data_IF_040010384397
#
_entry.id   IF_040010384397
#
_cell.length_a   1.000
_cell.length_b   1.000
_cell.length_c   1.000
_cell.angle_alpha   90.00
_cell.angle_beta   90.00
_cell.angle_gamma   90.00
#
_symmetry.space_group_name_H-M   'P 1'
#
loop_
_entity.id
_entity.type
_entity.pdbx_description
1 polymer ?
#
# COMPACT_ATOMS: atom_id res chain seq x y z
N UNK A 1 11.25 18.77 26.03
CA UNK A 1 10.81 17.23 26.00
C UNK A 1 9.45 16.88 26.35
N UNK A 2 8.78 17.11 27.22
CA UNK A 2 7.49 16.77 27.29
C UNK A 2 6.85 16.94 25.83
N UNK A 3 6.55 18.14 25.25
CA UNK A 3 5.74 18.39 24.40
C UNK A 3 6.43 17.36 23.00
N UNK A 4 7.21 16.74 23.57
CA UNK A 4 7.53 14.97 22.27
C UNK A 4 6.83 14.16 22.89
N UNK A 5 6.80 13.89 23.72
CA UNK A 5 5.87 12.74 24.41
C UNK A 5 4.02 13.00 23.84
N UNK A 6 3.66 13.57 23.96
CA UNK A 6 2.35 14.39 23.78
C UNK A 6 2.07 14.05 22.70
N UNK A 7 3.39 13.89 21.37
CA UNK A 7 2.54 13.38 19.75
C UNK A 7 3.03 11.97 19.76
N UNK A 8 3.52 11.16 20.65
CA UNK A 8 3.46 9.74 20.24
C UNK A 8 2.14 9.03 20.55
N UNK A 9 0.95 9.32 21.37
CA UNK A 9 -0.58 8.89 21.76
C UNK A 9 -1.31 9.77 21.46
N UNK A 10 -2.49 9.45 21.27
CA UNK A 10 -3.81 10.21 21.38
C UNK A 10 -3.52 11.16 22.89
N UNK A 11 -4.03 12.65 22.85
CA UNK A 11 -3.86 13.19 24.56
C UNK A 11 -4.52 12.77 25.57
N UNK A 12 -5.70 11.77 25.54
CA UNK A 12 -6.41 11.38 26.60
C UNK A 12 -6.64 9.27 25.88
N UNK A 13 -6.73 9.33 26.75
CA UNK A 13 -7.03 7.57 26.88
C UNK A 13 -7.94 6.78 25.91
N UNK A 14 -8.26 6.93 24.84
CA UNK A 14 -8.97 6.38 23.70
C UNK A 14 -8.82 5.25 23.01
N UNK A 15 -9.91 4.58 22.59
CA UNK A 15 -10.35 3.50 21.54
C UNK A 15 -10.42 3.78 20.25
N UNK A 16 -9.21 3.58 19.31
CA UNK A 16 -9.32 3.52 18.07
C UNK A 16 -9.79 2.75 17.26
N UNK A 17 -10.49 2.14 16.62
CA UNK A 17 -11.14 1.26 15.93
C UNK A 17 -11.11 0.99 14.64
N UNK A 18 -10.62 2.75 13.86
CA UNK A 18 -10.31 2.85 12.23
C UNK A 18 -9.23 3.40 12.14
N UNK A 19 -8.46 3.15 11.09
CA UNK A 19 -7.33 3.37 10.81
C UNK A 19 -6.76 5.00 11.53
N UNK A 20 -5.94 4.86 11.81
CA UNK A 20 -5.13 6.24 12.69
C UNK A 20 -5.05 7.49 11.92
N UNK A 21 -5.04 7.35 10.36
CA UNK A 21 -4.80 7.98 9.26
C UNK A 21 -5.69 8.58 8.82
N UNK A 22 -5.56 10.16 8.53
CA UNK A 22 -6.64 10.99 8.24
C UNK A 22 -7.53 10.60 6.93
N UNK A 23 -6.70 10.06 5.82
CA UNK A 23 -6.94 9.96 4.63
C UNK A 23 -7.68 8.37 4.60
N UNK A 24 -7.76 8.14 5.20
CA UNK A 24 -8.46 6.17 5.51
C UNK A 24 -9.77 6.55 6.26
N UNK A 25 -10.30 7.80 6.73
CA UNK A 25 -10.82 8.64 7.50
C UNK A 25 -12.33 8.50 6.66
N UNK A 26 -13.52 7.95 6.86
CA UNK A 26 -14.65 7.84 5.38
C UNK A 26 -14.45 6.63 4.39
N UNK A 27 -13.47 5.92 4.59
CA UNK A 27 -13.29 4.32 3.69
C UNK A 27 -14.08 3.57 3.44
N UNK A 28 -15.14 3.69 4.15
CA UNK A 28 -16.51 2.53 4.01
C UNK A 28 -17.43 3.64 2.85
N UNK A 29 -17.32 4.67 2.23
CA UNK A 29 -17.66 5.58 1.39
C UNK A 29 -16.87 5.32 0.06
N UNK A 30 -15.96 5.22 0.32
CA UNK A 30 -14.47 4.32 -0.85
C UNK A 30 -14.17 2.96 -0.97
N UNK A 31 -15.15 2.27 0.03
CA UNK A 31 -14.70 0.72 -0.42
C UNK A 31 -15.44 0.23 -1.57
N UNK A 32 -15.26 -0.54 -2.30
CA UNK A 32 -15.77 -1.11 -3.59
C UNK A 32 -16.84 -1.67 -3.10
N UNK A 33 -18.07 -1.97 -3.65
CA UNK A 33 -19.53 -2.39 -3.87
C UNK A 33 -20.03 -3.55 -4.28
N UNK A 34 -18.96 -4.07 -4.99
CA UNK A 34 -18.67 -5.51 -5.97
C UNK A 34 -17.97 -6.45 -5.68
N UNK A 35 -17.41 -6.62 -4.52
CA UNK A 35 -16.51 -7.25 -3.37
C UNK A 35 -17.73 -8.74 -3.26
N UNK A 36 -16.88 -9.97 -4.55
CA UNK A 36 -16.88 -10.75 -4.26
C UNK A 36 -16.32 -11.87 -3.53
N UNK A 37 -16.42 -12.99 -3.39
CA UNK A 37 -15.58 -13.88 -2.83
C UNK A 37 -13.72 -14.29 -3.62
N UNK A 38 -13.15 -14.14 -2.45
CA UNK A 38 -12.11 -14.53 -3.37
C UNK A 38 -11.67 -15.72 -3.98
N UNK A 39 -12.52 -16.78 -3.55
CA UNK A 39 -12.19 -18.42 -4.35
C UNK A 39 -12.67 -18.22 -6.14
N UNK A 40 -14.30 -16.88 -6.03
CA UNK A 40 -14.46 -16.63 -7.51
C UNK A 40 -13.94 -15.61 -8.18
N UNK A 41 -13.31 -14.96 -7.49
CA UNK A 41 -12.24 -13.79 -8.19
C UNK A 41 -10.95 -14.92 -8.93
N UNK A 42 -10.43 -16.15 -8.17
CA UNK A 42 -9.51 -17.08 -8.77
C UNK A 42 -9.71 -17.91 -9.93
N UNK A 43 -11.44 -17.90 -9.65
CA UNK A 43 -12.14 -19.00 -10.65
C UNK A 43 -12.36 -17.89 -12.22
N UNK A 44 -12.90 -16.73 -11.88
CA UNK A 44 -13.35 -16.12 -13.02
C UNK A 44 -12.41 -14.63 -13.09
N UNK A 45 -11.60 -14.15 -11.99
CA UNK A 45 -10.66 -12.96 -12.42
C UNK A 45 -9.74 -13.33 -13.75
N UNK A 46 -8.79 -12.07 -13.64
CA UNK A 46 -8.32 -12.23 -15.19
C UNK A 46 -6.54 -12.54 -13.93
N UNK A 47 -5.74 -13.25 -14.25
CA UNK A 47 -4.13 -13.50 -13.63
C UNK A 47 -3.50 -12.67 -14.61
N UNK A 48 -2.72 -11.59 -13.86
CA UNK A 48 -2.04 -10.57 -14.13
C UNK A 48 -0.48 -11.27 -14.31
N UNK A 49 0.39 -10.61 -14.68
CA UNK A 49 1.87 -10.76 -14.55
C UNK A 49 1.97 -9.47 -13.97
N UNK A 50 3.22 -10.00 -12.67
CA UNK A 50 4.10 -9.33 -11.93
C UNK A 50 5.20 -9.63 -12.21
N UNK A 51 6.41 -8.32 -11.59
CA UNK A 51 7.69 -8.85 -11.09
C UNK A 51 7.81 -8.61 -10.10
N UNK A 52 9.00 -9.55 -9.77
CA UNK A 52 9.65 -9.15 -8.31
C UNK A 52 10.66 -8.24 -8.46
N UNK A 53 10.67 -7.01 -7.62
CA UNK A 53 11.24 -6.36 -7.58
C UNK A 53 12.63 -6.71 -5.87
N UNK A 54 11.69 -7.40 -5.39
CA UNK A 54 12.82 -7.47 -3.90
C UNK A 54 12.84 -8.86 -3.24
N UNK A 55 13.19 -9.56 -3.23
CA UNK A 55 12.87 -10.97 -2.36
C UNK A 55 13.61 -11.33 -1.47
N UNK A 56 13.54 -11.19 -0.31
CA UNK A 56 14.69 -11.44 0.94
C UNK A 56 14.10 -12.52 1.73
N UNK A 57 14.16 -14.05 1.66
CA UNK A 57 13.32 -14.62 2.07
C UNK A 57 13.90 -15.02 3.55
N UNK A 58 15.00 -14.62 3.73
CA UNK A 58 15.00 -14.63 5.83
C UNK A 58 15.40 -12.81 5.89
N UNK A 59 14.21 -11.81 5.55
CA UNK A 59 14.12 -10.78 5.76
C UNK A 59 13.17 -11.05 6.95
N UNK A 60 14.01 -10.53 8.53
CA UNK A 60 13.30 -10.35 9.82
C UNK A 60 12.46 -8.95 10.08
N UNK A 61 10.84 -9.21 10.15
CA UNK A 61 10.46 -7.52 10.07
C UNK A 61 11.00 -7.40 11.46
N UNK A 62 11.42 -5.73 11.43
CA UNK A 62 11.88 -5.33 12.81
C UNK A 62 10.86 -5.18 13.77
N UNK A 63 10.66 -4.99 15.34
CA UNK A 63 9.82 -5.10 15.86
C UNK A 63 9.75 -3.21 16.24
N UNK A 64 10.90 -2.55 16.20
CA UNK A 64 11.40 -1.78 16.32
C UNK A 64 12.24 -1.00 15.34
N UNK A 65 12.36 -0.34 14.84
CA UNK A 65 13.27 0.51 13.97
C UNK A 65 14.21 2.10 14.92
N UNK A 66 15.20 2.19 14.46
CA UNK A 66 15.40 3.34 14.84
C UNK A 66 15.06 4.73 14.32
N UNK A 67 14.36 4.81 13.13
CA UNK A 67 13.85 5.79 12.43
C UNK A 67 12.40 6.07 13.38
N UNK A 68 12.14 5.03 14.10
CA UNK A 68 10.76 5.34 14.85
C UNK A 68 10.61 6.02 16.46
N UNK A 69 12.17 6.13 16.76
CA UNK A 69 12.56 6.94 17.59
C UNK A 69 11.85 8.55 17.48
N UNK A 70 11.34 9.20 18.77
CA UNK A 70 10.79 10.03 18.45
C UNK A 70 11.86 11.34 18.50
N UNK A 71 12.79 11.09 19.06
CA UNK A 71 14.12 12.02 18.22
C UNK A 71 14.19 12.13 16.75
N UNK A 72 14.34 11.16 15.98
CA UNK A 72 14.58 10.97 14.94
C UNK A 72 13.76 11.60 14.24
N UNK A 73 14.13 12.94 13.08
CA UNK A 73 13.40 13.99 12.43
C UNK A 73 12.14 14.15 12.88
N UNK A 74 12.63 14.88 14.44
CA UNK A 74 11.25 15.33 14.70
C UNK A 74 10.01 14.39 15.22
N UNK A 75 10.11 13.14 15.36
CA UNK A 75 9.46 11.64 15.73
C UNK A 75 8.17 11.60 14.60
N UNK A 76 8.51 11.98 12.95
CA UNK A 76 7.73 12.22 11.74
C UNK A 76 6.88 10.90 11.93
N UNK A 77 7.68 9.65 12.40
CA UNK A 77 7.51 7.99 12.31
C UNK A 77 7.01 7.26 13.33
N UNK A 78 7.19 8.19 14.72
CA UNK A 78 7.52 7.67 16.13
C UNK A 78 5.59 7.93 16.76
N UNK A 79 4.65 7.87 16.29
CA UNK A 79 3.10 7.70 16.69
C UNK A 79 2.57 6.43 16.82
N UNK A 80 2.52 6.10 17.91
CA UNK A 80 2.45 4.54 18.47
C UNK A 80 1.43 3.99 17.60
N UNK A 81 -0.14 4.84 17.74
CA UNK A 81 -1.66 3.92 16.76
C UNK A 81 -0.75 3.19 15.29
N UNK A 82 -0.20 4.26 14.69
CA UNK A 82 0.66 3.79 13.07
C UNK A 82 1.03 2.87 13.30
N UNK A 83 2.52 2.80 14.22
CA UNK A 83 3.50 1.46 14.43
C UNK A 83 2.67 0.20 14.77
N UNK A 84 1.72 -0.06 15.51
CA UNK A 84 0.98 -1.04 15.50
C UNK A 84 0.06 -0.94 14.23
N UNK A 85 -1.03 -0.34 14.17
CA UNK A 85 -1.17 -0.46 12.68
C UNK A 85 -0.40 -0.92 11.32
N UNK A 86 0.50 -0.60 11.33
CA UNK A 86 1.43 -1.14 10.12
C UNK A 86 1.60 -2.59 10.79
N UNK A 87 1.90 -2.86 12.09
CA UNK A 87 2.44 -4.24 12.49
C UNK A 87 1.23 -5.52 12.06
N UNK A 88 -0.03 -4.93 12.20
CA UNK A 88 -1.28 -5.66 12.12
C UNK A 88 -1.51 -6.27 10.91
N UNK A 89 -0.61 -5.64 10.14
CA UNK A 89 -0.87 -6.00 8.62
C UNK A 89 0.89 -6.40 8.00
N UNK A 90 0.07 -7.36 6.68
CA UNK A 90 1.22 -8.10 6.05
C UNK A 90 1.41 -7.62 4.41
N UNK A 91 0.38 -7.20 4.32
CA UNK A 91 -0.09 -6.45 2.65
C UNK A 91 -0.13 -5.09 2.55
N UNK A 92 0.71 -4.41 1.38
CA UNK A 92 1.12 -3.02 1.58
C UNK A 92 0.85 -2.56 0.34
N UNK A 93 0.20 -1.99 -0.10
CA UNK A 93 -0.25 -1.92 -1.84
C UNK A 93 0.62 -0.09 -1.53
N UNK A 94 1.46 0.33 -2.56
CA UNK A 94 1.87 1.87 -2.56
C UNK A 94 2.05 2.33 -4.36
N UNK A 95 1.44 3.33 -4.52
CA UNK A 95 1.95 3.80 -6.13
C UNK A 95 3.26 4.92 -5.86
N UNK A 96 3.60 4.72 -6.49
CA UNK A 96 5.24 5.62 -6.75
C UNK A 96 5.11 6.92 -7.01
N UNK A 97 3.99 7.75 -6.73
CA UNK A 97 3.58 9.22 -6.95
C UNK A 97 3.96 10.27 -6.65
N UNK A 98 5.47 9.96 -5.59
CA UNK A 98 6.32 11.37 -5.39
C UNK A 98 7.43 11.04 -4.07
N UNK A 99 8.59 11.38 -4.31
CA UNK A 99 9.50 11.04 -3.48
C UNK A 99 9.12 11.31 -2.04
N UNK A 100 8.57 12.43 -1.19
CA UNK A 100 8.11 12.24 0.12
C UNK A 100 7.03 11.15 0.58
N UNK A 101 6.09 10.59 -0.71
CA UNK A 101 5.48 10.04 -0.01
C UNK A 101 5.89 8.36 0.06
N UNK A 102 7.18 7.88 -1.29
CA UNK A 102 7.83 6.85 -0.86
C UNK A 102 8.74 6.87 0.03
N UNK A 103 9.57 8.00 0.59
CA UNK A 103 9.98 8.40 1.70
C UNK A 103 9.63 7.91 2.70
N UNK A 104 8.08 8.27 2.76
CA UNK A 104 6.87 7.98 4.60
C UNK A 104 7.06 6.42 4.32
N UNK A 105 6.46 5.99 3.17
CA UNK A 105 5.80 4.91 2.79
C UNK A 105 7.41 3.75 3.35
N UNK A 106 8.47 3.76 2.57
CA UNK A 106 9.55 2.81 3.03
C UNK A 106 9.42 2.98 4.96
N UNK A 107 9.72 4.29 5.42
CA UNK A 107 10.23 4.13 6.51
C UNK A 107 8.68 3.67 7.19
N UNK A 108 8.14 3.61 7.07
CA UNK A 108 6.30 3.59 7.73
C UNK A 108 6.49 2.13 7.86
N UNK A 109 6.88 1.20 7.25
CA UNK A 109 6.83 -0.51 6.15
C UNK A 109 7.89 -1.04 7.06
N UNK A 110 8.81 0.00 7.21
CA UNK A 110 10.22 -0.62 7.70
C UNK A 110 11.19 -1.39 6.15
N UNK A 111 10.81 -0.69 5.21
CA UNK A 111 11.54 -1.82 3.89
C UNK A 111 11.88 -1.06 2.90
N UNK A 112 12.99 -1.11 2.62
CA UNK A 112 13.78 0.23 1.29
C UNK A 112 13.80 -0.65 0.40
N UNK A 113 13.32 -0.35 -0.98
CA UNK A 113 13.28 -1.09 -2.63
C UNK A 113 13.40 -0.12 -3.22
N UNK A 114 13.77 0.07 -4.94
CA UNK A 114 13.81 1.17 -5.95
C UNK A 114 12.40 1.04 -6.43
N UNK A 115 11.78 2.10 -6.47
CA UNK A 115 10.96 2.27 -7.37
C UNK A 115 11.20 2.99 -8.39
N UNK A 116 10.62 2.77 -9.87
CA UNK A 116 10.66 3.41 -10.96
C UNK A 116 9.64 4.10 -11.62
N UNK A 117 9.48 5.75 -12.12
CA UNK A 117 8.34 5.91 -12.58
C UNK A 117 8.45 5.93 -14.20
N UNK A 118 7.53 5.42 -14.70
CA UNK A 118 6.86 5.40 -15.87
C UNK A 118 6.19 6.62 -16.09
N UNK A 119 6.42 7.26 -17.37
CA UNK A 119 5.70 8.27 -17.49
C UNK A 119 4.40 8.00 -18.28
N UNK A 120 4.05 6.53 -18.62
CA UNK A 120 2.76 6.30 -19.96
C UNK A 120 2.43 5.27 -19.05
N UNK A 121 3.11 4.10 -18.29
CA UNK A 121 2.40 3.22 -17.93
C UNK A 121 2.50 3.20 -15.77
N UNK A 122 2.32 3.67 -15.01
CA UNK A 122 1.97 3.48 -13.51
C UNK A 122 2.24 1.92 -12.85
N UNK A 123 3.23 1.80 -12.51
CA UNK A 123 3.38 0.52 -11.78
C UNK A 123 2.82 0.82 -10.30
N UNK A 124 1.96 -0.25 -10.12
CA UNK A 124 1.64 -0.49 -8.47
C UNK A 124 2.25 -1.65 -8.28
N UNK A 125 3.20 -1.33 -6.67
CA UNK A 125 4.04 -2.13 -6.03
C UNK A 125 3.05 -2.71 -4.76
N UNK A 126 3.47 -4.12 -4.62
CA UNK A 126 2.54 -4.43 -3.27
C UNK A 126 3.89 -5.06 -2.51
N UNK A 127 4.21 -4.51 -1.29
CA UNK A 127 5.11 -5.36 -0.36
C UNK A 127 3.99 -6.07 0.22
N UNK A 128 4.48 -7.92 0.06
CA UNK A 128 3.80 -9.03 1.62
C UNK A 128 5.25 -9.04 2.43
N UNK A 129 4.80 -9.27 3.29
CA UNK A 129 5.72 -10.02 4.36
C UNK A 129 5.22 -11.62 4.67
N UNK A 130 6.24 -12.16 5.11
CA UNK A 130 6.47 -13.59 5.63
C UNK A 130 5.29 -14.49 4.25
N UNK A 131 5.45 -14.12 3.18
CA UNK A 131 4.41 -14.79 2.26
C UNK A 131 5.60 -15.05 1.16
N UNK A 132 5.20 -16.12 0.46
CA UNK A 132 6.14 -16.67 -0.99
C UNK A 132 4.42 -15.96 -2.29
N UNK A 133 4.63 -14.82 -2.71
CA UNK A 133 3.75 -15.09 -3.40
C UNK A 133 4.14 -15.76 -4.98
N UNK A 134 2.47 -16.56 -5.58
CA UNK A 134 2.84 -17.04 -6.34
C UNK A 134 2.00 -16.59 -7.96
N UNK A 135 1.16 -15.86 -7.63
CA UNK A 135 0.09 -15.41 -8.20
C UNK A 135 -0.89 -14.18 -8.07
N UNK A 136 -1.12 -13.37 -9.21
CA UNK A 136 -1.51 -12.07 -8.80
C UNK A 136 -3.19 -12.54 -9.50
N UNK A 137 -3.80 -11.82 -9.53
CA UNK A 137 -5.40 -12.00 -9.82
C UNK A 137 -6.28 -10.47 -9.63
N UNK A 138 -7.44 -10.51 -10.76
CA UNK A 138 -8.04 -9.30 -10.53
C UNK A 138 -9.47 -8.93 -11.06
N UNK A 139 -10.30 -9.00 -10.46
CA UNK A 139 -11.84 -8.74 -11.01
C UNK A 139 -11.86 -7.53 -10.07
N UNK A 140 -12.71 -6.79 -11.25
CA UNK A 140 -13.55 -5.48 -10.50
C UNK A 140 -12.72 -4.32 -9.47
N UNK A 141 -12.69 -4.36 -8.69
CA UNK A 141 -12.36 -3.50 -7.29
C UNK A 141 -11.18 -4.38 -7.24
N UNK A 142 -11.27 -5.61 -6.82
CA UNK A 142 -10.33 -6.76 -6.53
C UNK A 142 -8.99 -6.96 -6.95
N UNK A 143 -7.71 -6.69 -6.05
CA UNK A 143 -6.56 -7.88 -6.48
C UNK A 143 -6.20 -8.21 -5.33
N UNK A 144 -5.84 -9.34 -5.73
CA UNK A 144 -5.81 -10.87 -5.22
C UNK A 144 -4.30 -11.32 -5.20
N UNK A 145 -3.57 -11.18 -4.24
CA UNK A 145 -2.04 -11.62 -4.31
C UNK A 145 -1.99 -12.91 -3.47
N UNK A 146 -2.05 -13.92 -4.45
CA UNK A 146 -2.13 -15.45 -3.95
C UNK A 146 -0.90 -15.94 -3.82
N UNK A 147 -0.03 -16.41 -2.04
CA UNK A 147 1.10 -16.93 -1.94
C UNK A 147 0.90 -17.91 -0.64
N UNK A 148 1.89 -18.57 -0.27
CA UNK A 148 2.20 -19.47 0.53
C UNK A 148 3.04 -18.68 1.48
N UNK A 149 2.42 -19.28 2.59
CA UNK A 149 2.59 -18.54 4.09
C UNK A 149 4.20 -19.21 4.61
N UNK A 150 5.02 -17.93 4.92
CA UNK A 150 6.53 -17.96 5.64
C UNK A 150 6.44 -17.87 6.93
N UNK A 151 7.31 -18.29 7.64
CA UNK A 151 7.79 -17.50 9.48
C UNK A 151 8.64 -15.98 9.35
N UNK A 152 9.25 -15.67 7.85
CA UNK A 152 10.01 -15.03 8.01
C UNK A 152 9.75 -14.44 6.28
N UNK A 153 10.60 -13.39 5.61
CA UNK A 153 10.64 -12.48 4.71
C UNK A 153 10.06 -11.49 4.40
N UNK A 154 10.23 -11.16 2.94
CA UNK A 154 10.21 -10.08 2.40
C UNK A 154 9.59 -10.00 0.69
N UNK A 155 8.53 -10.00 0.22
CA UNK A 155 8.64 -9.59 -1.35
C UNK A 155 7.84 -8.55 -1.56
N UNK A 156 9.02 -7.79 -2.50
CA UNK A 156 8.15 -6.44 -3.43
C UNK A 156 7.84 -6.93 -4.68
N UNK A 157 6.76 -6.83 -4.84
CA UNK A 157 6.18 -7.08 -6.78
C UNK A 157 5.38 -5.82 -7.06
N UNK A 158 5.80 -5.27 -8.10
CA UNK A 158 5.22 -4.67 -9.12
C UNK A 158 4.25 -5.35 -10.10
N UNK A 159 2.95 -4.58 -9.88
CA UNK A 159 2.10 -5.35 -11.32
C UNK A 159 1.78 -3.77 -11.81
N UNK A 160 1.32 -3.74 -13.30
CA UNK A 160 0.95 -2.55 -14.29
C UNK A 160 -0.51 -2.67 -13.51
N UNK A 161 -1.02 -0.92 -13.47
CA UNK A 161 -1.99 -0.47 -13.28
C UNK A 161 -2.96 -0.24 -14.78
N UNK A 162 -2.31 -0.40 -15.75
CA UNK A 162 -2.96 -1.17 -17.00
C UNK A 162 -4.08 -2.39 -16.46
N UNK A 163 -3.06 -3.27 -16.20
CA UNK A 163 -3.30 -4.86 -15.86
C UNK A 163 -5.29 -4.93 -14.90
N UNK A 164 -4.95 -3.75 -14.19
CA UNK A 164 -5.95 -4.05 -13.08
C UNK A 164 -7.21 -3.78 -13.26
N UNK A 165 -7.90 -3.02 -14.36
CA UNK A 165 -9.48 -2.57 -15.13
C UNK A 165 -10.65 -2.39 -14.01
N UNK A 166 -10.38 -1.94 -13.28
CA UNK A 166 -11.04 -1.13 -12.03
C UNK A 166 -12.51 -1.00 -12.45
N UNK A 167 -13.74 -1.66 -11.83
CA UNK A 167 -15.02 -1.49 -12.31
C UNK A 167 -15.57 -0.17 -11.88
N UNK A 168 -15.14 0.09 -10.77
CA UNK A 168 -15.33 1.53 -10.47
C UNK A 168 -14.00 2.34 -9.72
N UNK A 169 -13.56 2.89 -10.81
CA UNK A 169 -12.66 3.98 -10.43
C UNK A 169 -12.65 5.31 -9.49
N UNK A 170 -13.86 5.16 -8.87
CA UNK A 170 -14.15 6.30 -8.11
C UNK A 170 -13.72 5.26 -6.60
N UNK A 171 -13.88 4.43 -6.82
CA UNK A 171 -13.46 3.58 -5.45
C UNK A 171 -12.29 3.12 -5.36
N UNK A 172 -11.55 2.47 -3.99
CA UNK A 172 -10.37 1.99 -3.45
C UNK A 172 -10.80 0.53 -4.44
N UNK A 173 -9.02 0.18 -4.93
CA UNK A 173 -8.94 -1.37 -5.07
C UNK A 173 -8.63 -1.70 -3.84
N UNK A 174 -9.44 -2.97 -3.67
CA UNK A 174 -9.02 -3.86 -2.26
C UNK A 174 -7.91 -4.84 -2.56
N UNK A 175 -6.85 -4.94 -2.09
CA UNK A 175 -5.76 -5.73 -2.12
C UNK A 175 -5.01 -6.78 -1.30
N UNK A 176 -5.72 -8.06 -1.37
CA UNK A 176 -6.22 -8.95 -0.48
C UNK A 176 -4.95 -9.92 -0.95
N UNK A 177 -4.29 -10.18 0.76
CA UNK A 177 -3.22 -11.20 0.35
C UNK A 177 -4.12 -12.69 0.92
N UNK A 178 -3.93 -13.76 -0.12
CA UNK A 178 -4.84 -15.00 0.19
C UNK A 178 -4.01 -16.17 0.18
N UNK A 179 -4.18 -17.06 1.16
CA UNK A 179 -3.83 -18.78 1.05
C UNK A 179 -5.09 -19.63 0.65
N UNK A 180 -5.10 -20.23 -0.26
CA UNK A 180 -5.80 -21.66 -0.12
C UNK A 180 -7.76 -21.21 -0.84
N UNK A 181 -7.17 -19.95 -1.13
CA UNK A 181 -9.05 -19.54 -1.56
C UNK A 181 -9.38 -18.80 -0.17
N UNK A 182 -8.42 -18.26 1.06
CA UNK A 182 -8.86 -17.98 2.27
C UNK A 182 -7.92 -16.12 2.38
N UNK A 183 -8.39 -15.34 3.18
CA UNK A 183 -8.27 -13.91 3.04
C UNK A 183 -7.10 -14.67 4.48
N UNK A 184 -5.97 -14.32 4.63
CA UNK A 184 -5.28 -13.36 5.54
C UNK A 184 -4.85 -11.96 5.82
N UNK A 185 -5.10 -11.08 4.69
CA UNK A 185 -4.74 -9.92 5.25
C UNK A 185 -5.48 -9.21 4.09
N UNK A 186 -5.43 -8.25 4.36
CA UNK A 186 -6.50 -6.55 3.15
C UNK A 186 -5.65 -5.44 3.43
N UNK A 187 -5.16 -4.52 2.23
CA UNK A 187 -5.38 -2.99 2.32
C UNK A 187 -5.69 -2.78 1.38
N UNK A 188 -6.25 -1.28 1.64
CA UNK A 188 -7.29 -0.04 0.69
C UNK A 188 -6.20 0.35 -0.05
N UNK A 189 -6.59 0.85 -1.42
CA UNK A 189 -5.68 1.54 -1.68
C UNK A 189 -6.16 2.89 -2.98
N UNK A 190 -6.12 4.01 -2.94
CA UNK A 190 -6.68 4.97 -4.36
C UNK A 190 -6.25 4.25 -5.77
N UNK A 191 -7.18 3.75 -6.81
CA UNK A 191 -6.80 3.74 -7.91
C UNK A 191 -6.10 4.75 -8.57
N UNK A 192 -5.33 4.35 -9.13
CA UNK A 192 -4.95 5.82 -9.96
C UNK A 192 -4.95 5.62 -11.20
N UNK A 193 -4.88 6.11 -12.39
CA UNK A 193 -4.73 5.59 -13.76
C UNK A 193 -3.47 5.79 -14.24
N UNK A 194 -2.96 4.69 -15.17
CA UNK A 194 -1.85 4.46 -15.52
C UNK A 194 -1.08 5.07 -16.54
N UNK A 195 -1.68 6.82 -17.18
CA UNK A 195 -1.21 7.80 -17.44
C UNK A 195 -1.18 8.57 -16.18
N UNK A 196 -1.23 8.60 -15.36
CA UNK A 196 -0.96 9.51 -14.14
C UNK A 196 -0.28 10.36 -14.27
N UNK A 197 1.55 9.90 -14.59
CA UNK A 197 2.43 10.91 -14.97
C UNK A 197 2.43 12.24 -15.92
N UNK A 198 2.04 11.43 -17.39
CA UNK A 198 1.63 11.84 -18.33
C UNK A 198 0.50 12.93 -18.21
N UNK A 199 -0.79 12.77 -17.09
CA UNK A 199 -1.68 13.92 -17.14
C UNK A 199 -1.19 15.09 -16.47
N UNK A 200 -0.03 14.16 -15.39
CA UNK A 200 0.56 15.79 -14.59
C UNK A 200 1.36 16.54 -15.13
N UNK A 201 2.33 16.14 -15.65
CA UNK A 201 3.13 16.58 -16.96
C UNK A 201 2.31 17.68 -17.92
N UNK A 202 1.05 17.01 -18.39
CA UNK A 202 0.33 17.70 -19.17
C UNK A 202 0.05 19.15 -18.51
N UNK A 203 -0.80 19.19 -17.58
CA UNK A 203 -1.54 19.73 -16.57
C UNK A 203 -0.29 20.84 -15.99
N UNK A 204 0.66 20.48 -15.93
CA UNK A 204 1.84 21.87 -15.51
C UNK A 204 2.05 22.91 -16.32
N UNK A 205 2.21 22.11 -17.61
CA UNK A 205 2.73 22.33 -18.54
C UNK A 205 1.54 23.62 -18.77
N UNK A 206 0.15 22.88 -18.78
CA UNK A 206 -1.19 23.89 -19.02
C UNK A 206 -1.01 25.32 -17.96
N UNK A 207 -0.54 24.78 -16.55
CA UNK A 207 -0.37 26.03 -15.89
C UNK A 207 0.26 27.11 -15.91
N UNK A 208 1.56 26.72 -16.83
CA UNK A 208 2.74 27.44 -16.66
C UNK A 208 2.75 28.22 -18.33
N UNK A 209 1.68 28.20 -18.71
CA UNK A 209 1.26 29.02 -19.95
C UNK A 209 -0.07 29.85 -19.75
N UNK A 210 -0.75 29.79 -18.99
CA UNK A 210 -1.51 30.65 -17.92
C UNK A 210 -0.77 31.55 -17.55
N UNK A 211 0.28 31.64 -16.95
CA UNK A 211 1.14 32.50 -16.13
C UNK A 211 2.07 33.66 -17.17
N UNK A 212 1.92 33.25 -18.42
CA UNK A 212 2.54 34.22 -19.27
C UNK A 212 1.54 34.62 -19.72
#
# INVERSE_FOLDING_TARGET
MEQRLDSLEPPEPTTILDSPFPFEKGTEVHFPTDVIPISQVLKEGTKIPFKVIKSEPNYIRPIYEENWHSTYWGGRWSYIPSRIHYSLHRIFPFYAIGISAELNFQQDVGIAFNTATNETDLDLYIVVFQTNITDVYTKGNQVVVVGTPKRTGVEVINIKTADIYPSNKEKYLLVQLATNGAELDYSLISYQPPDFWLKLKQKNEREKSKKQ
#
